data_IF_062738814373
#
_entry.id   IF_062738814373
#
_cell.length_a   1.000
_cell.length_b   1.000
_cell.length_c   1.000
_cell.angle_alpha   90.00
_cell.angle_beta   90.00
_cell.angle_gamma   90.00
#
_symmetry.space_group_name_H-M   'P 1'
#
loop_
_entity.id
_entity.type
_entity.pdbx_description
1 polymer ?
#
# COMPACT_ATOMS: atom_id res chain seq x y z
N UNK A 1 25.81 -62.73 -2.21
CA UNK A 1 25.37 -62.27 -0.75
C UNK A 1 23.96 -62.58 -1.27
N UNK A 2 22.61 -63.42 -0.18
CA UNK A 2 21.69 -64.34 -0.34
C UNK A 2 20.71 -63.83 -0.65
N UNK A 3 19.40 -64.25 -1.34
CA UNK A 3 18.48 -64.12 -1.49
C UNK A 3 17.81 -64.47 -1.08
N UNK A 4 16.77 -64.13 -0.42
CA UNK A 4 15.05 -64.98 0.65
C UNK A 4 14.52 -63.49 0.60
N UNK A 5 13.13 -64.20 -0.20
CA UNK A 5 11.62 -64.69 -0.19
C UNK A 5 10.85 -63.99 0.57
N UNK A 6 9.80 -63.53 -0.03
CA UNK A 6 8.54 -62.99 0.00
C UNK A 6 7.82 -64.13 0.39
N UNK A 7 6.57 -63.89 1.70
CA UNK A 7 5.23 -63.94 0.93
C UNK A 7 4.25 -62.72 0.96
N UNK A 8 3.04 -62.65 1.28
CA UNK A 8 1.93 -62.54 0.39
C UNK A 8 0.98 -61.88 -0.07
N UNK A 9 0.05 -61.46 -0.57
CA UNK A 9 -1.06 -62.27 -1.97
C UNK A 9 -2.27 -62.57 -1.31
N UNK A 10 -3.38 -62.58 -2.43
CA UNK A 10 -4.76 -62.87 -2.85
C UNK A 10 -5.19 -61.91 -1.45
N UNK A 11 -7.21 -62.13 -1.66
CA UNK A 11 -7.65 -61.60 -2.90
C UNK A 11 -9.25 -61.36 -2.09
N UNK A 12 -9.81 -60.35 -2.86
CA UNK A 12 -10.70 -60.18 -3.68
C UNK A 12 -11.94 -60.98 -3.94
N UNK A 13 -13.23 -60.25 -3.77
CA UNK A 13 -14.77 -60.77 -4.04
C UNK A 13 -15.64 -61.17 -3.50
N UNK A 14 -16.40 -60.28 -2.93
CA UNK A 14 -17.78 -60.10 -4.02
C UNK A 14 -18.76 -61.39 -3.55
N UNK A 15 -20.21 -61.29 -3.56
CA UNK A 15 -21.78 -61.28 -3.77
C UNK A 15 -22.35 -62.93 -2.85
N UNK A 16 -23.74 -62.27 -2.60
CA UNK A 16 -25.10 -62.56 -2.07
C UNK A 16 -24.89 -63.45 -0.69
N UNK A 17 -26.34 -63.50 -0.26
CA UNK A 17 -27.62 -62.82 -0.48
C UNK A 17 -28.36 -63.26 0.75
N UNK A 18 -30.06 -62.53 0.73
CA UNK A 18 -31.12 -63.33 1.13
C UNK A 18 -31.33 -63.36 2.51
N UNK A 19 -32.10 -63.13 3.36
CA UNK A 19 -33.41 -62.75 3.67
C UNK A 19 -33.74 -61.91 5.11
N UNK A 20 -34.48 -60.84 4.82
CA UNK A 20 -36.11 -60.57 5.33
C UNK A 20 -36.03 -61.21 6.90
N UNK A 21 -36.26 -60.41 7.89
CA UNK A 21 -36.57 -60.42 9.08
C UNK A 21 -36.72 -58.96 10.13
N UNK A 22 -37.38 -58.02 9.84
CA UNK A 22 -38.81 -58.46 11.39
C UNK A 22 -38.23 -57.28 12.49
N UNK A 23 -38.18 -56.35 12.44
CA UNK A 23 -39.27 -55.10 12.81
C UNK A 23 -39.57 -56.06 14.75
N UNK A 24 -39.90 -54.55 15.36
CA UNK A 24 -40.28 -54.82 16.68
C UNK A 24 -39.08 -55.06 17.56
N UNK A 25 -39.10 -54.69 18.74
CA UNK A 25 -39.11 -53.48 19.89
C UNK A 25 -38.24 -54.10 21.13
N UNK A 26 -38.59 -53.01 22.33
CA UNK A 26 -38.07 -52.95 23.19
C UNK A 26 -36.57 -52.88 24.08
N UNK A 27 -36.03 -51.77 24.40
CA UNK A 27 -36.02 -51.69 26.11
C UNK A 27 -35.84 -52.66 27.25
N UNK A 28 -34.57 -51.77 28.27
CA UNK A 28 -34.23 -52.72 29.54
C UNK A 28 -32.78 -53.43 28.99
N UNK A 29 -32.34 -53.51 30.44
CA UNK A 29 -31.97 -52.53 31.47
C UNK A 29 -30.20 -52.68 31.73
N UNK A 30 -29.71 -51.52 32.38
CA UNK A 30 -28.69 -51.43 33.52
C UNK A 30 -27.42 -52.15 33.41
N UNK A 31 -26.62 -50.88 33.89
CA UNK A 31 -25.43 -51.03 34.49
C UNK A 31 -23.48 -52.03 33.99
N UNK A 32 -22.81 -51.25 34.08
CA UNK A 32 -22.42 -50.06 35.10
C UNK A 32 -20.58 -50.00 34.42
N UNK A 33 -20.36 -48.26 34.98
CA UNK A 33 -18.86 -48.40 34.57
C UNK A 33 -17.85 -48.22 33.87
N UNK A 34 -17.97 -47.05 33.16
CA UNK A 34 -17.19 -46.47 31.84
C UNK A 34 -16.71 -45.14 31.54
N UNK A 35 -15.80 -44.71 32.19
CA UNK A 35 -15.02 -43.60 32.18
C UNK A 35 -16.04 -42.11 31.50
N UNK A 36 -15.84 -41.35 32.62
CA UNK A 36 -16.10 -39.71 32.14
C UNK A 36 -15.34 -39.05 31.48
N UNK A 37 -15.10 -38.77 30.27
CA UNK A 37 -14.29 -37.91 29.79
C UNK A 37 -15.24 -37.01 29.14
N UNK A 38 -15.12 -35.83 29.72
CA UNK A 38 -16.11 -34.83 29.41
C UNK A 38 -15.60 -34.20 28.31
N UNK A 39 -16.62 -34.64 27.24
CA UNK A 39 -16.03 -33.96 25.92
C UNK A 39 -17.16 -32.45 26.09
N UNK A 40 -15.99 -31.50 26.68
CA UNK A 40 -16.25 -30.05 26.21
C UNK A 40 -16.17 -30.32 24.38
N UNK A 41 -17.51 -30.60 23.76
CA UNK A 41 -17.34 -29.89 22.09
C UNK A 41 -17.20 -28.62 22.56
N UNK A 42 -16.10 -27.82 21.95
CA UNK A 42 -16.22 -26.22 22.00
C UNK A 42 -17.50 -26.03 21.15
N UNK A 43 -18.10 -25.61 21.24
CA UNK A 43 -19.21 -24.47 20.40
C UNK A 43 -18.36 -23.98 19.53
N UNK A 44 -18.14 -23.97 18.65
CA UNK A 44 -17.71 -22.95 17.69
C UNK A 44 -18.37 -21.88 16.80
N UNK A 45 -18.84 -21.27 18.10
CA UNK A 45 -19.62 -19.68 17.53
C UNK A 45 -19.10 -19.30 16.55
N UNK A 46 -19.23 -19.46 14.86
CA UNK A 46 -18.84 -18.48 13.98
C UNK A 46 -19.09 -17.05 14.87
N UNK A 47 -17.97 -16.42 14.74
CA UNK A 47 -17.72 -15.24 15.59
C UNK A 47 -18.64 -14.42 13.60
N UNK A 48 -19.88 -14.50 13.71
CA UNK A 48 -21.02 -13.34 13.30
C UNK A 48 -19.84 -12.34 12.96
N UNK A 49 -19.96 -11.87 11.21
CA UNK A 49 -19.02 -10.90 11.05
C UNK A 49 -20.04 -10.28 11.18
N UNK A 50 -20.12 -9.31 12.35
CA UNK A 50 -21.32 -8.13 12.78
C UNK A 50 -21.19 -7.01 11.44
N UNK A 51 -22.27 -7.07 10.39
CA UNK A 51 -22.57 -6.21 9.42
C UNK A 51 -23.00 -5.08 9.91
N UNK A 52 -21.59 -4.39 10.40
CA UNK A 52 -21.80 -2.58 10.77
C UNK A 52 -22.20 -1.83 9.49
N UNK A 53 -23.87 -2.23 9.76
CA UNK A 53 -24.43 -0.75 9.04
C UNK A 53 -23.92 0.30 9.50
N UNK A 54 -22.95 1.08 8.69
CA UNK A 54 -22.48 2.06 8.82
C UNK A 54 -23.02 3.43 8.52
N UNK A 55 -24.10 3.92 9.74
CA UNK A 55 -25.14 4.76 9.07
C UNK A 55 -24.56 6.03 9.05
N UNK A 56 -23.46 6.31 9.84
CA UNK A 56 -22.59 7.37 8.95
C UNK A 56 -21.23 7.01 9.10
N UNK A 57 -20.68 7.05 7.83
CA UNK A 57 -19.00 6.34 7.59
C UNK A 57 -17.85 7.76 7.70
N UNK A 58 -18.36 8.29 8.13
CA UNK A 58 -17.49 9.51 8.89
C UNK A 58 -17.11 9.74 10.36
N UNK A 59 -15.49 10.42 9.52
CA UNK A 59 -14.93 10.76 11.25
C UNK A 59 -14.61 12.12 11.13
N UNK A 60 -15.57 13.01 12.06
CA UNK A 60 -14.48 14.53 11.90
C UNK A 60 -13.71 14.90 12.62
N UNK A 61 -12.51 14.94 12.19
CA UNK A 61 -11.10 15.61 11.98
C UNK A 61 -11.40 16.82 13.01
N UNK A 62 -10.98 16.87 14.93
CA UNK A 62 -10.81 17.93 15.28
C UNK A 62 -9.31 18.77 15.09
N UNK A 63 -9.65 19.83 15.52
CA UNK A 63 -8.91 21.28 15.26
C UNK A 63 -6.98 20.62 15.80
N UNK A 64 -6.90 19.83 15.99
CA UNK A 64 -5.81 19.13 16.53
C UNK A 64 -5.24 18.57 15.04
N UNK A 65 -6.21 18.02 14.62
CA UNK A 65 -6.19 16.48 13.52
C UNK A 65 -5.96 15.25 14.59
N UNK A 66 -6.38 14.46 13.48
CA UNK A 66 -6.00 13.17 13.70
C UNK A 66 -4.67 12.50 13.53
N UNK A 67 -4.12 12.18 14.81
CA UNK A 67 -2.90 11.47 15.31
C UNK A 67 -3.32 9.49 14.96
N UNK A 68 -2.17 9.29 13.89
CA UNK A 68 -1.72 7.46 13.94
C UNK A 68 -0.60 7.11 14.62
N UNK A 69 -0.65 6.89 15.78
CA UNK A 69 0.35 6.74 16.61
C UNK A 69 0.84 5.10 16.96
N UNK A 70 2.08 4.66 17.27
CA UNK A 70 2.55 3.50 17.90
C UNK A 70 1.68 3.50 19.39
N UNK A 71 1.72 2.43 19.75
CA UNK A 71 1.22 2.12 21.18
C UNK A 71 2.29 2.92 21.80
N UNK A 72 3.66 3.18 22.02
CA UNK A 72 4.68 4.03 23.14
C UNK A 72 4.43 5.37 22.67
N UNK A 73 3.78 6.14 21.70
CA UNK A 73 2.62 7.53 21.50
C UNK A 73 3.85 8.18 20.63
N UNK A 74 4.49 7.21 19.84
CA UNK A 74 5.52 8.50 18.33
C UNK A 74 4.13 7.99 17.41
N UNK A 75 4.30 9.52 16.89
CA UNK A 75 3.65 9.77 15.65
C UNK A 75 4.27 9.07 14.33
N UNK A 76 2.91 8.69 13.69
CA UNK A 76 3.00 7.56 12.25
C UNK A 76 2.87 8.45 11.58
N UNK A 77 1.47 8.84 11.22
CA UNK A 77 0.69 9.73 10.71
C UNK A 77 -0.22 10.90 11.07
N UNK A 78 -0.41 12.12 10.56
CA UNK A 78 -1.25 12.90 10.91
C UNK A 78 -2.27 13.04 9.80
N UNK A 79 -3.48 13.20 10.03
CA UNK A 79 -4.60 13.62 9.16
C UNK A 79 -4.87 14.94 9.81
N UNK A 80 -4.92 16.09 8.86
CA UNK A 80 -5.20 17.55 9.75
C UNK A 80 -6.05 18.53 8.29
N UNK A 81 -6.65 19.56 9.30
CA UNK A 81 -7.16 20.47 8.39
C UNK A 81 -6.22 21.75 8.34
N UNK A 82 -6.15 22.52 7.68
CA UNK A 82 -5.44 23.78 7.79
C UNK A 82 -6.13 24.66 7.05
N UNK A 83 -6.00 25.81 6.56
CA UNK A 83 -6.71 26.80 5.67
C UNK A 83 -7.05 26.91 4.56
N UNK A 84 -6.02 25.91 3.87
CA UNK A 84 -5.99 25.87 2.56
C UNK A 84 -6.34 24.75 1.98
N UNK A 85 -6.54 23.43 3.25
CA UNK A 85 -7.50 22.17 3.25
C UNK A 85 -7.03 21.07 4.20
N UNK A 86 -7.44 20.07 3.42
CA UNK A 86 -6.78 18.88 3.90
C UNK A 86 -5.39 18.37 4.14
N UNK A 87 -4.83 17.85 5.04
CA UNK A 87 -3.23 17.45 4.77
C UNK A 87 -3.23 15.81 5.79
N UNK A 88 -2.39 15.56 5.16
CA UNK A 88 -1.96 14.09 5.38
C UNK A 88 0.07 14.00 5.52
N UNK A 89 0.13 13.97 6.40
CA UNK A 89 1.26 13.87 7.19
C UNK A 89 2.41 12.53 7.41
N UNK A 90 3.32 11.74 6.75
CA UNK A 90 3.86 10.93 7.55
C UNK A 90 5.16 10.86 7.73
N UNK A 91 5.54 10.37 9.04
CA UNK A 91 6.66 10.80 10.06
C UNK A 91 7.67 9.40 10.19
N UNK A 92 9.01 9.57 10.19
CA UNK A 92 9.55 8.58 10.31
C UNK A 92 10.36 8.92 12.27
N UNK A 93 10.49 7.39 12.35
CA UNK A 93 10.69 7.15 14.01
C UNK A 93 11.47 8.27 14.76
N UNK A 94 11.78 8.90 14.17
CA UNK A 94 12.55 10.38 15.01
C UNK A 94 11.49 11.60 14.88
N UNK A 95 10.35 11.27 14.63
CA UNK A 95 8.89 12.27 14.30
C UNK A 95 9.43 13.49 13.10
N UNK A 96 10.38 12.91 12.48
CA UNK A 96 10.35 14.08 10.76
C UNK A 96 9.56 13.58 9.90
N UNK A 97 8.72 14.21 9.29
CA UNK A 97 8.29 14.41 8.48
C UNK A 97 8.57 13.68 6.69
N UNK A 98 8.08 12.91 6.69
CA UNK A 98 8.95 12.03 5.01
C UNK A 98 8.37 11.86 4.29
N UNK A 99 7.30 12.41 4.27
CA UNK A 99 5.81 12.21 3.14
C UNK A 99 5.04 13.22 3.67
N UNK A 100 4.28 14.06 2.49
CA UNK A 100 2.92 15.23 3.06
C UNK A 100 2.72 15.29 1.79
N UNK A 101 1.26 14.86 1.69
CA UNK A 101 0.20 15.61 0.87
C UNK A 101 -0.83 16.19 1.22
N UNK A 102 -1.11 17.33 0.32
CA UNK A 102 -1.83 18.52 1.09
C UNK A 102 -2.44 19.20 -0.55
N UNK A 103 -3.77 19.65 0.53
CA UNK A 103 -4.50 21.06 -0.46
C UNK A 103 -3.84 21.92 -0.72
N UNK A 104 -3.99 22.93 -1.55
CA UNK A 104 -3.71 24.39 -1.59
C UNK A 104 -4.78 24.85 -2.13
N UNK A 105 -5.30 26.22 -2.06
CA UNK A 105 -5.97 27.72 -2.76
C UNK A 105 -6.51 26.94 -4.10
N UNK A 106 -5.11 26.73 -4.69
CA UNK A 106 -5.64 26.64 -6.12
C UNK A 106 -4.78 25.07 -6.71
N UNK A 107 -4.93 24.15 -5.51
CA UNK A 107 -4.79 22.96 -6.22
C UNK A 107 -4.19 22.03 -4.84
N UNK A 108 -3.19 21.40 -5.18
CA UNK A 108 -2.37 20.18 -4.23
C UNK A 108 -0.82 20.18 -4.41
N UNK A 109 -0.98 19.33 -3.54
CA UNK A 109 0.80 18.97 -3.61
C UNK A 109 1.12 17.63 -2.62
N UNK A 110 2.16 17.00 -3.74
CA UNK A 110 2.71 16.01 -2.64
C UNK A 110 4.40 16.05 -2.76
N UNK A 111 4.96 16.07 -1.34
CA UNK A 111 6.21 15.87 -0.82
C UNK A 111 6.90 14.31 -0.25
N UNK A 112 7.55 14.06 -1.12
CA UNK A 112 8.69 13.10 -0.45
C UNK A 112 10.03 14.19 0.29
N UNK A 113 10.30 13.74 1.89
CA UNK A 113 11.47 14.55 2.07
C UNK A 113 12.29 13.36 2.99
N UNK A 114 13.47 13.54 2.97
CA UNK A 114 14.47 12.30 3.08
C UNK A 114 14.68 12.62 4.55
N UNK A 115 15.41 11.34 5.49
CA UNK A 115 15.44 11.68 6.74
C UNK A 115 15.73 12.88 7.97
N UNK A 116 16.01 14.12 6.97
CA UNK A 116 16.54 15.27 7.64
C UNK A 116 15.43 16.01 7.21
N UNK A 117 14.52 15.87 6.27
CA UNK A 117 13.11 16.55 6.72
C UNK A 117 13.09 17.55 5.61
N UNK A 118 14.34 17.03 4.55
CA UNK A 118 14.58 18.18 3.13
C UNK A 118 13.93 17.37 2.21
N UNK A 119 13.15 18.19 1.55
CA UNK A 119 12.39 17.44 0.08
C UNK A 119 13.24 17.00 -0.71
N UNK A 120 13.07 16.01 -1.37
CA UNK A 120 13.97 15.53 -2.36
C UNK A 120 13.55 14.67 -3.66
N UNK A 121 12.04 14.74 -3.58
CA UNK A 121 10.77 14.69 -4.37
C UNK A 121 9.44 15.83 -4.44
N UNK A 122 8.79 15.88 -5.27
CA UNK A 122 7.26 16.86 -5.16
C UNK A 122 6.69 16.66 -6.45
N UNK A 123 5.45 16.47 -6.31
CA UNK A 123 4.41 16.99 -7.41
C UNK A 123 3.79 18.09 -6.45
N UNK A 124 3.26 18.83 -7.60
CA UNK A 124 2.17 20.18 -7.45
C UNK A 124 1.07 20.29 -8.47
N UNK A 125 0.11 20.75 -8.50
CA UNK A 125 -0.95 21.37 -9.21
C UNK A 125 -1.57 22.55 -8.85
N UNK A 126 -1.34 23.47 -10.15
CA UNK A 126 -2.06 24.99 -10.15
C UNK A 126 -2.96 24.99 -11.22
N UNK A 127 -3.85 26.41 -11.51
CA UNK A 127 -4.42 26.01 -12.46
C UNK A 127 -3.97 26.41 -13.88
N UNK A 128 -2.51 26.62 -13.87
CA UNK A 128 -2.12 26.84 -14.60
C UNK A 128 -1.48 25.52 -15.61
N UNK A 129 -1.23 24.59 -14.63
CA UNK A 129 -0.83 23.35 -15.07
C UNK A 129 0.11 22.68 -13.83
N UNK A 130 0.91 21.64 -14.30
CA UNK A 130 1.36 20.75 -13.04
C UNK A 130 3.16 20.63 -13.32
N UNK A 131 3.24 20.69 -11.80
CA UNK A 131 5.13 20.20 -12.12
C UNK A 131 5.38 18.73 -11.06
N UNK A 132 6.34 18.41 -11.61
CA UNK A 132 7.24 16.85 -11.12
C UNK A 132 8.30 17.28 -10.55
N UNK A 133 9.29 17.61 -9.12
CA UNK A 133 10.31 18.07 -9.05
C UNK A 133 11.79 17.03 -8.78
N UNK A 134 12.40 16.12 -8.90
CA UNK A 134 13.33 15.37 -7.84
C UNK A 134 14.54 16.48 -7.56
N UNK A 135 15.11 16.51 -6.58
CA UNK A 135 15.67 16.67 -5.60
C UNK A 135 16.99 16.39 -5.04
N UNK A 136 18.60 16.65 -4.82
CA UNK A 136 19.53 15.48 -4.09
C UNK A 136 19.20 15.81 -2.92
N UNK A 137 20.05 15.86 -1.73
CA UNK A 137 20.12 15.91 -0.29
C UNK A 137 20.35 16.82 -0.28
N UNK A 138 21.25 18.11 -0.90
CA UNK A 138 21.28 19.70 -0.21
C UNK A 138 19.87 19.95 -0.45
N UNK A 139 19.17 19.74 -1.62
CA UNK A 139 17.76 20.10 -1.95
C UNK A 139 17.76 20.90 -3.42
N UNK A 140 18.97 20.60 -3.80
CA UNK A 140 19.36 21.45 -5.09
C UNK A 140 18.09 20.12 -6.48
N UNK A 141 17.69 20.92 -7.29
CA UNK A 141 16.97 20.31 -8.08
C UNK A 141 17.56 19.74 -9.15
N UNK A 142 17.90 18.02 -9.59
CA UNK A 142 18.57 17.08 -10.59
C UNK A 142 17.07 16.58 -11.58
N UNK A 143 16.49 17.16 -11.34
CA UNK A 143 15.12 16.77 -12.17
C UNK A 143 14.25 17.72 -12.01
N UNK A 144 13.45 17.80 -13.32
CA UNK A 144 12.04 18.51 -13.41
C UNK A 144 10.97 18.28 -14.31
N UNK A 145 10.28 17.94 -14.32
CA UNK A 145 8.90 18.24 -15.12
C UNK A 145 8.31 19.14 -15.15
N UNK A 146 8.14 19.94 -16.04
CA UNK A 146 6.02 20.55 -15.99
C UNK A 146 5.57 20.85 -17.38
N UNK A 147 4.34 20.92 -16.81
CA UNK A 147 3.25 20.94 -18.07
C UNK A 147 2.55 22.20 -17.54
N UNK A 148 1.81 23.52 -18.78
CA UNK A 148 1.58 24.59 -18.50
C UNK A 148 0.61 24.97 -19.69
N UNK A 149 0.07 26.00 -19.74
CA UNK A 149 -0.63 26.32 -20.90
C UNK A 149 0.14 26.90 -22.07
N UNK A 150 1.55 27.19 -22.05
CA UNK A 150 2.87 27.31 -23.38
C UNK A 150 3.11 26.12 -23.64
N UNK A 151 2.63 24.95 -23.37
CA UNK A 151 3.65 23.67 -23.47
C UNK A 151 4.27 22.71 -22.36
N UNK A 152 4.97 21.72 -22.86
CA UNK A 152 5.68 20.89 -21.53
C UNK A 152 6.71 20.81 -21.97
N UNK A 153 7.93 20.65 -20.55
CA UNK A 153 9.61 20.81 -20.23
C UNK A 153 9.71 19.42 -19.53
N UNK A 154 10.87 18.64 -19.63
CA UNK A 154 11.35 17.47 -18.83
C UNK A 154 13.29 18.52 -18.88
N UNK A 155 13.91 17.99 -17.93
CA UNK A 155 14.78 18.56 -17.72
C UNK A 155 16.15 17.65 -16.72
N UNK A 156 17.41 17.51 -16.98
CA UNK A 156 18.25 16.91 -16.12
C UNK A 156 18.83 17.72 -15.69
N UNK A 157 19.41 18.10 -14.38
CA UNK A 157 20.25 19.45 -13.98
C UNK A 157 21.56 18.62 -13.42
N UNK A 158 22.29 19.66 -13.30
CA UNK A 158 24.16 19.33 -13.00
C UNK A 158 23.58 19.50 -11.36
N UNK A 159 24.68 19.17 -11.03
CA UNK A 159 25.15 19.52 -9.54
C UNK A 159 25.60 20.93 -9.30
N UNK A 160 25.73 21.53 -10.04
CA UNK A 160 25.95 23.07 -10.46
C UNK A 160 24.88 23.88 -10.41
N UNK A 161 23.35 23.67 -10.42
CA UNK A 161 22.23 23.98 -10.62
C UNK A 161 21.83 24.00 -12.02
N UNK A 162 22.56 24.21 -13.10
CA UNK A 162 22.62 24.39 -14.39
C UNK A 162 21.58 22.78 -15.18
N UNK A 163 20.89 23.21 -16.31
CA UNK A 163 20.21 21.98 -17.24
C UNK A 163 21.43 21.22 -17.18
N UNK A 164 21.57 20.21 -17.92
CA UNK A 164 22.13 19.61 -18.84
C UNK A 164 21.80 18.85 -19.87
N UNK A 165 20.43 18.72 -19.73
CA UNK A 165 19.33 18.00 -21.04
C UNK A 165 18.32 18.59 -20.65
N UNK A 166 17.57 19.01 -21.95
CA UNK A 166 16.27 19.79 -21.76
C UNK A 166 14.81 19.09 -22.63
N UNK A 167 13.83 18.67 -22.91
CA UNK A 167 13.19 18.47 -23.87
C UNK A 167 12.01 19.65 -23.49
N UNK A 168 11.89 20.14 -24.43
CA UNK A 168 10.48 21.39 -24.84
C UNK A 168 9.60 20.84 -25.66
N UNK A 169 8.50 21.01 -25.36
CA UNK A 169 6.95 21.22 -26.62
C UNK A 169 6.19 22.33 -26.29
N UNK A 170 5.65 23.13 -27.51
CA UNK A 170 4.84 24.04 -27.26
C UNK A 170 3.69 23.74 -28.68
N UNK A 171 3.12 24.81 -28.64
CA UNK A 171 2.55 25.01 -30.44
C UNK A 171 2.90 25.08 -31.53
N UNK A 172 4.00 25.16 -31.50
CA UNK A 172 4.88 25.87 -32.82
C UNK A 172 6.13 24.42 -32.94
N UNK A 173 6.28 23.75 -31.99
CA UNK A 173 6.91 22.59 -31.94
C UNK A 173 7.99 21.89 -30.75
N UNK A 174 8.79 20.92 -30.98
CA UNK A 174 9.49 20.58 -30.37
C UNK A 174 11.11 20.65 -30.32
N UNK A 175 11.53 20.11 -29.18
CA UNK A 175 13.21 20.45 -29.39
C UNK A 175 13.79 19.60 -28.20
N UNK A 176 15.13 18.83 -28.48
CA UNK A 176 15.35 17.92 -27.06
C UNK A 176 16.68 19.02 -27.33
N UNK A 177 17.92 19.28 -26.34
CA UNK A 177 18.55 19.87 -26.61
C UNK A 177 19.96 19.95 -25.03
N UNK A 178 20.82 19.62 -25.56
CA UNK A 178 22.28 19.00 -24.91
C UNK A 178 23.29 20.30 -24.17
N UNK A 179 23.13 20.53 -23.35
CA UNK A 179 24.04 22.09 -22.97
C UNK A 179 25.67 21.50 -22.43
N UNK A 180 26.58 22.25 -22.63
CA UNK A 180 27.94 22.24 -21.94
C UNK A 180 27.72 23.03 -20.73
N UNK A 181 28.93 22.94 -19.95
CA UNK A 181 29.07 23.79 -18.58
C UNK A 181 28.75 25.11 -18.46
N UNK A 182 29.24 25.58 -19.53
CA UNK A 182 28.71 27.14 -19.63
C UNK A 182 27.71 27.57 -19.68
N UNK A 183 26.35 26.03 -20.49
CA UNK A 183 25.40 26.78 -20.33
C UNK A 183 24.81 27.24 -21.56
N UNK A 184 25.41 26.56 -22.95
CA UNK A 184 25.73 26.59 -23.98
C UNK A 184 25.10 25.65 -24.87
N UNK A 185 23.98 25.31 -25.98
CA UNK A 185 23.82 24.24 -26.17
C UNK A 185 24.75 23.71 -27.32
N UNK A 186 25.40 22.49 -26.83
CA UNK A 186 25.88 21.89 -28.13
C UNK A 186 25.51 20.60 -28.91
N UNK A 187 24.58 20.22 -28.72
CA UNK A 187 23.44 19.67 -29.60
C UNK A 187 21.83 19.82 -29.78
N UNK A 188 21.54 19.65 -30.85
CA UNK A 188 19.71 20.05 -30.27
C UNK A 188 19.00 19.25 -31.74
N UNK A 189 18.37 18.98 -31.16
CA UNK A 189 17.20 18.46 -32.52
C UNK A 189 15.87 18.68 -32.15
N UNK A 190 14.95 19.26 -33.24
CA UNK A 190 13.62 19.39 -33.36
C UNK A 190 12.45 18.38 -32.61
#
# INVERSE_FOLDING_TARGET
MSCRLKPNCLCANIFMDRRRYGLTLALLMTSFAGGAIGGRITEFQPIQAQKIAAKDSAVIVPAGGLYFKTPDGKAVARLFVDQDGGNLQIFNSSGVTVAWLGAAENGGYLSVNNAKGKKVAGLSAAPSGGSLGVSDNEARSVGSMFANLGGGHLSVGRSDGKIGVGMFADKDGGSLNVYNRDAEAVWSAP
#
